data_IF_837211520019
#
_entry.id   IF_837211520019
#
_cell.length_a   1.000
_cell.length_b   1.000
_cell.length_c   1.000
_cell.angle_alpha   90.00
_cell.angle_beta   90.00
_cell.angle_gamma   90.00
#
_symmetry.space_group_name_H-M   'P 1'
#
loop_
_entity.id
_entity.type
_entity.pdbx_description
1 polymer ?
#
# COMPACT_ATOMS: atom_id res chain seq x y z
N UNK A 1 63.43 -46.59 -26.39
CA UNK A 1 62.59 -45.37 -26.50
C UNK A 1 61.51 -45.67 -26.39
N UNK A 2 60.80 -44.80 -25.26
CA UNK A 2 60.05 -45.17 -24.31
C UNK A 2 58.43 -45.71 -24.73
N UNK A 3 57.61 -46.38 -24.56
CA UNK A 3 56.51 -46.63 -24.12
C UNK A 3 55.37 -45.39 -23.81
N UNK A 4 54.69 -44.83 -24.26
CA UNK A 4 53.74 -43.50 -24.11
C UNK A 4 52.66 -44.23 -24.51
N UNK A 5 51.95 -45.22 -24.05
CA UNK A 5 50.77 -45.49 -24.05
C UNK A 5 50.03 -46.30 -23.07
N UNK A 6 49.74 -45.86 -22.24
CA UNK A 6 48.72 -46.32 -21.18
C UNK A 6 48.73 -45.01 -19.91
N UNK A 7 48.22 -43.93 -20.13
CA UNK A 7 47.21 -43.10 -19.30
C UNK A 7 45.84 -42.69 -20.04
N UNK A 8 45.39 -43.08 -21.07
CA UNK A 8 44.32 -42.67 -20.90
C UNK A 8 42.78 -43.21 -21.06
N UNK A 9 42.47 -44.38 -20.43
CA UNK A 9 41.66 -44.95 -20.49
C UNK A 9 40.63 -45.19 -19.20
N UNK A 10 41.11 -44.02 -17.91
CA UNK A 10 39.90 -44.39 -16.61
C UNK A 10 39.68 -42.72 -16.80
N UNK A 11 40.30 -41.75 -17.24
CA UNK A 11 39.76 -40.26 -17.40
C UNK A 11 39.11 -40.39 -17.77
N UNK A 12 38.08 -40.42 -18.87
CA UNK A 12 36.46 -40.02 -19.39
C UNK A 12 35.61 -40.64 -18.93
N UNK A 13 35.09 -41.74 -18.13
CA UNK A 13 34.14 -42.13 -17.18
C UNK A 13 34.30 -40.92 -15.97
N UNK A 14 35.24 -40.80 -15.38
CA UNK A 14 34.78 -40.84 -14.14
C UNK A 14 34.25 -38.42 -14.71
N UNK A 15 35.06 -38.28 -15.42
CA UNK A 15 34.59 -36.92 -15.66
C UNK A 15 33.61 -36.74 -16.29
N UNK A 16 32.78 -37.74 -16.93
CA UNK A 16 30.90 -37.41 -16.98
C UNK A 16 30.21 -37.58 -16.12
N UNK A 17 30.38 -38.72 -15.36
CA UNK A 17 29.59 -38.49 -13.68
C UNK A 17 29.75 -37.28 -12.68
N UNK A 18 31.10 -37.15 -12.77
CA UNK A 18 31.20 -35.40 -12.18
C UNK A 18 31.06 -34.55 -12.70
N UNK A 19 30.40 -34.36 -14.01
CA UNK A 19 30.00 -33.29 -14.87
C UNK A 19 28.55 -32.67 -14.57
N UNK A 20 27.81 -34.43 -15.01
CA UNK A 20 26.56 -34.53 -14.34
C UNK A 20 26.20 -34.26 -12.98
N UNK A 21 26.80 -34.49 -11.98
CA UNK A 21 27.06 -34.10 -10.78
C UNK A 21 27.28 -32.37 -10.07
N UNK A 22 28.12 -32.40 -10.81
CA UNK A 22 28.61 -30.40 -11.03
C UNK A 22 27.58 -29.78 -11.28
N UNK A 23 26.44 -30.49 -12.30
CA UNK A 23 25.27 -29.91 -13.45
C UNK A 23 24.24 -29.62 -12.65
N UNK A 24 24.13 -30.87 -11.87
CA UNK A 24 22.62 -30.93 -10.63
C UNK A 24 23.37 -30.12 -9.56
N UNK A 25 24.17 -30.02 -8.97
CA UNK A 25 24.59 -29.37 -7.72
C UNK A 25 24.10 -27.78 -8.20
N UNK A 26 25.20 -27.01 -9.57
CA UNK A 26 24.82 -25.59 -9.66
C UNK A 26 23.73 -25.46 -10.26
N UNK A 27 22.84 -26.68 -10.18
CA UNK A 27 21.10 -26.40 -11.16
C UNK A 27 20.60 -25.87 -9.49
N UNK A 28 20.79 -26.93 -8.58
CA UNK A 28 19.99 -26.86 -7.27
C UNK A 28 20.15 -26.08 -6.61
N UNK A 29 21.62 -25.31 -6.70
CA UNK A 29 22.46 -24.11 -6.01
C UNK A 29 21.15 -22.96 -6.69
N UNK A 30 21.59 -23.26 -7.64
CA UNK A 30 20.77 -21.54 -8.84
C UNK A 30 19.75 -22.19 -8.39
N UNK A 31 18.20 -23.37 -8.38
CA UNK A 31 16.79 -23.36 -8.26
C UNK A 31 17.25 -22.41 -6.57
N UNK A 32 17.93 -22.64 -5.48
CA UNK A 32 18.01 -22.46 -4.13
C UNK A 32 18.06 -20.85 -3.81
N UNK A 33 19.43 -20.12 -5.06
CA UNK A 33 19.43 -18.90 -4.59
C UNK A 33 18.73 -18.23 -5.34
N UNK A 34 17.76 -18.11 -6.34
CA UNK A 34 16.46 -17.78 -6.76
C UNK A 34 15.63 -18.12 -6.01
N UNK A 35 15.61 -18.76 -5.05
CA UNK A 35 14.23 -19.02 -4.48
C UNK A 35 14.49 -17.87 -3.20
N UNK A 36 16.03 -17.86 -3.09
CA UNK A 36 16.16 -17.14 -2.04
C UNK A 36 16.05 -15.93 -2.08
N UNK A 37 16.39 -15.47 -3.48
CA UNK A 37 16.59 -13.84 -3.83
C UNK A 37 14.63 -13.27 -3.86
N UNK A 38 13.69 -14.49 -4.37
CA UNK A 38 12.43 -14.26 -4.87
C UNK A 38 12.07 -13.97 -2.79
N UNK A 39 12.24 -14.35 -2.52
CA UNK A 39 11.59 -14.44 -0.61
C UNK A 39 12.08 -12.83 -0.16
N UNK A 40 13.37 -12.99 -0.49
CA UNK A 40 14.23 -11.45 0.04
C UNK A 40 13.15 -10.33 -0.53
N UNK A 41 13.21 -10.19 -2.23
CA UNK A 41 12.82 -9.42 -2.99
C UNK A 41 11.09 -9.39 -2.02
N UNK A 42 10.43 -10.29 -2.11
CA UNK A 42 8.38 -9.88 -1.41
C UNK A 42 9.00 -9.26 -0.38
N UNK A 43 10.03 -10.05 0.34
CA UNK A 43 9.88 -9.62 2.07
C UNK A 43 9.95 -7.97 1.97
N UNK A 44 10.96 -7.60 1.34
CA UNK A 44 11.64 -6.13 1.16
C UNK A 44 9.93 -5.08 0.45
N UNK A 45 9.46 -6.08 -0.30
CA UNK A 45 8.36 -5.09 -0.78
C UNK A 45 7.26 -4.74 0.41
N UNK A 46 7.26 -6.06 1.20
CA UNK A 46 6.31 -5.91 1.97
C UNK A 46 6.29 -5.11 3.15
N UNK A 47 7.96 -4.75 3.68
CA UNK A 47 8.10 -4.02 4.37
C UNK A 47 8.13 -3.10 4.20
N UNK A 48 8.64 -2.12 2.65
CA UNK A 48 8.22 -1.20 2.39
C UNK A 48 6.55 -0.52 2.15
N UNK A 49 5.60 -1.62 1.90
CA UNK A 49 4.15 -1.67 2.21
C UNK A 49 4.16 -0.74 3.31
N UNK A 50 4.85 -1.66 4.05
CA UNK A 50 4.56 -1.42 6.37
C UNK A 50 4.55 0.42 6.27
N UNK A 51 5.70 0.49 5.82
CA UNK A 51 6.68 1.65 6.23
C UNK A 51 6.00 2.91 5.53
N UNK A 52 5.63 2.44 4.19
CA UNK A 52 4.53 3.53 3.42
C UNK A 52 3.11 3.82 3.79
N UNK A 53 2.12 2.80 4.39
CA UNK A 53 1.24 2.96 4.61
C UNK A 53 1.36 3.78 6.01
N UNK A 54 2.20 3.12 7.09
CA UNK A 54 2.44 4.03 8.53
C UNK A 54 2.62 5.15 8.60
N UNK A 55 4.14 5.63 7.41
CA UNK A 55 4.25 7.33 7.29
C UNK A 55 2.98 7.66 6.71
N UNK A 56 2.12 7.33 5.57
CA UNK A 56 1.27 8.28 5.50
C UNK A 56 -0.37 8.29 6.57
N UNK A 57 -0.20 7.22 7.00
CA UNK A 57 -1.43 7.20 8.28
C UNK A 57 -0.68 8.03 9.68
N UNK A 58 0.28 8.24 9.66
CA UNK A 58 0.84 8.89 11.03
C UNK A 58 0.75 10.27 10.31
N UNK A 59 0.66 10.76 8.96
CA UNK A 59 0.83 12.23 8.46
C UNK A 59 -0.58 12.53 8.46
N UNK A 60 -1.60 11.86 7.98
CA UNK A 60 -3.08 11.81 8.48
C UNK A 60 -3.59 12.08 9.98
N UNK A 61 -3.20 11.36 10.51
CA UNK A 61 -3.72 11.55 12.18
C UNK A 61 -2.53 12.76 13.07
N UNK A 62 -1.62 13.03 12.42
CA UNK A 62 -1.43 14.51 13.28
C UNK A 62 -1.86 15.94 12.71
N UNK A 63 -3.03 16.04 11.32
CA UNK A 63 -3.82 16.95 10.82
C UNK A 63 -5.08 16.80 11.27
N UNK A 64 -5.35 15.72 10.37
CA UNK A 64 -6.70 15.55 9.62
C UNK A 64 -8.00 14.44 10.33
N UNK A 65 -7.41 13.52 11.00
CA UNK A 65 -8.15 12.27 11.73
C UNK A 65 -8.79 12.91 13.08
N UNK A 66 -7.90 13.48 13.60
CA UNK A 66 -8.36 14.00 14.76
C UNK A 66 -9.62 15.21 14.67
N UNK A 67 -9.41 16.27 13.78
CA UNK A 67 -10.35 17.15 12.99
C UNK A 67 -12.03 16.56 13.02
N UNK A 68 -11.55 15.74 11.81
CA UNK A 68 -12.99 14.66 11.87
C UNK A 68 -13.33 13.57 12.66
N UNK A 69 -12.39 13.29 13.39
CA UNK A 69 -13.55 12.55 14.37
C UNK A 69 -13.69 13.43 15.44
N UNK A 70 -13.39 14.95 16.06
CA UNK A 70 -14.16 15.85 17.03
C UNK A 70 -14.74 16.81 15.87
N UNK A 71 -15.64 16.07 14.69
CA UNK A 71 -16.20 16.97 14.08
C UNK A 71 -17.86 16.67 14.78
N UNK A 72 -18.73 17.59 15.00
CA UNK A 72 -20.08 17.05 15.68
C UNK A 72 -21.06 17.09 13.85
N UNK A 73 -21.93 15.98 14.61
CA UNK A 73 -23.09 15.54 13.61
C UNK A 73 -23.71 16.57 12.46
N UNK A 74 -23.75 17.76 13.68
CA UNK A 74 -24.71 19.36 12.77
C UNK A 74 -23.52 20.06 12.23
N UNK A 75 -22.49 19.92 12.39
CA UNK A 75 -21.30 20.12 11.50
C UNK A 75 -20.61 19.86 10.39
N UNK A 76 -20.27 20.80 9.10
CA UNK A 76 -19.99 20.76 7.86
C UNK A 76 -18.60 20.43 8.51
N UNK A 77 -17.91 19.31 7.35
CA UNK A 77 -16.04 19.66 7.54
C UNK A 77 -15.36 20.91 6.64
N UNK A 78 -15.71 22.11 7.41
CA UNK A 78 -15.22 23.28 6.49
C UNK A 78 -13.59 23.40 6.33
N UNK A 79 -12.86 22.36 6.34
CA UNK A 79 -11.29 22.36 6.00
C UNK A 79 -10.74 21.84 5.00
N UNK A 80 -9.98 22.38 4.22
CA UNK A 80 -9.52 21.86 2.97
C UNK A 80 -8.55 21.37 3.09
N UNK A 81 -8.11 19.89 2.69
CA UNK A 81 -7.15 19.10 2.92
C UNK A 81 -6.27 19.08 1.80
N UNK A 82 -4.99 19.29 1.51
CA UNK A 82 -4.27 19.35 0.15
C UNK A 82 -4.08 18.23 0.01
N UNK A 83 -4.60 17.57 -1.02
CA UNK A 83 -4.40 16.13 -1.29
C UNK A 83 -3.37 16.20 -2.76
N UNK A 84 -2.53 15.49 -2.21
CA UNK A 84 -1.48 15.33 -3.54
C UNK A 84 -1.65 14.45 -4.59
N UNK A 85 -1.31 14.47 -5.47
CA UNK A 85 -1.36 13.73 -7.07
C UNK A 85 -1.07 12.33 -7.04
N UNK A 86 -0.47 12.14 -6.33
CA UNK A 86 0.76 10.39 -5.90
C UNK A 86 0.75 10.32 -4.78
N UNK A 87 -0.02 9.90 -3.60
CA UNK A 87 -0.13 9.70 -2.39
C UNK A 87 1.14 8.38 -2.12
N UNK A 88 1.37 7.88 -3.32
CA UNK A 88 1.58 6.25 -2.91
C UNK A 88 2.56 5.28 -3.67
N UNK A 89 3.62 6.57 -3.95
CA UNK A 89 4.85 5.87 -4.87
C UNK A 89 5.22 4.45 -4.73
N UNK A 90 5.75 3.67 -3.73
CA UNK A 90 5.97 2.78 -3.69
C UNK A 90 4.80 1.59 -3.56
N UNK A 91 3.38 1.64 -3.34
CA UNK A 91 2.69 0.65 -3.91
C UNK A 91 2.52 0.81 -5.62
N UNK A 92 2.05 1.86 -6.15
CA UNK A 92 2.07 2.55 -7.39
C UNK A 92 3.23 1.59 -8.43
N UNK A 93 4.48 2.36 -7.91
CA UNK A 93 5.77 1.29 -8.41
C UNK A 93 5.91 -0.05 -7.97
N UNK A 94 5.01 -0.35 -7.43
CA UNK A 94 5.34 -2.31 -7.06
C UNK A 94 4.03 -2.87 -7.50
N UNK A 95 3.26 -3.07 -7.83
CA UNK A 95 1.69 -3.68 -8.01
C UNK A 95 1.47 -5.13 -8.44
N UNK A 96 3.02 -5.56 -9.16
CA UNK A 96 3.17 -6.70 -9.42
C UNK A 96 3.73 -8.05 -8.37
N UNK A 97 4.34 -6.57 -7.16
CA UNK A 97 4.97 -7.55 -6.17
C UNK A 97 3.76 -8.05 -5.24
N UNK A 98 2.25 -7.42 -5.74
CA UNK A 98 1.37 -7.80 -4.49
C UNK A 98 1.24 -9.51 -5.11
N UNK A 99 1.43 -10.01 -6.26
CA UNK A 99 1.23 -11.07 -6.67
C UNK A 99 2.06 -11.98 -6.14
N UNK A 100 3.23 -11.57 -5.87
CA UNK A 100 4.31 -12.73 -5.54
C UNK A 100 3.93 -12.79 -3.95
N UNK A 101 3.47 -11.87 -3.05
CA UNK A 101 2.94 -12.28 -1.02
C UNK A 101 2.16 -13.71 -1.11
N UNK A 102 2.77 -14.78 -0.66
CA UNK A 102 1.91 -15.57 -0.59
C UNK A 102 0.88 -16.22 0.04
N UNK A 103 0.75 -14.88 1.44
CA UNK A 103 -0.41 -15.11 1.68
C UNK A 103 -1.73 -14.29 1.35
N UNK A 104 -2.83 -14.99 1.10
CA UNK A 104 -4.11 -14.47 0.27
C UNK A 104 -4.43 -13.30 1.22
N UNK A 105 -4.68 -13.35 2.49
CA UNK A 105 -5.29 -12.45 3.03
C UNK A 105 -4.95 -11.59 3.14
N UNK A 106 -3.46 -11.35 3.75
CA UNK A 106 -2.06 -10.04 3.30
C UNK A 106 -2.35 -9.01 1.72
N UNK A 107 -2.43 -10.30 0.98
CA UNK A 107 -2.75 -9.49 -0.92
C UNK A 107 -3.73 -8.42 -0.85
N UNK A 108 -5.07 -8.95 -0.03
CA UNK A 108 -6.06 -8.66 -0.01
C UNK A 108 -6.57 -7.64 0.86
N UNK A 109 -5.74 -7.56 1.98
CA UNK A 109 -5.91 -6.28 2.42
C UNK A 109 -5.13 -5.06 2.23
N UNK A 110 -3.69 -5.61 1.54
CA UNK A 110 -2.75 -4.58 0.76
C UNK A 110 -4.03 -3.91 -0.06
N UNK A 111 -4.55 -4.63 -0.75
CA UNK A 111 -5.97 -4.13 -2.10
C UNK A 111 -6.40 -3.20 -1.43
N UNK A 112 -7.27 -3.66 -0.53
CA UNK A 112 -8.35 -3.46 0.02
C UNK A 112 -7.68 -1.99 0.95
N UNK A 113 -6.70 -1.60 1.76
CA UNK A 113 -6.32 -0.82 2.04
C UNK A 113 -6.12 0.71 1.48
N UNK A 114 -5.66 0.41 0.16
CA UNK A 114 -5.09 1.51 -0.48
C UNK A 114 -6.42 1.41 -1.33
N UNK A 115 -7.42 0.86 -2.03
CA UNK A 115 -8.73 1.60 -2.68
C UNK A 115 -9.87 2.34 -1.48
N UNK A 116 -9.46 1.66 -0.10
CA UNK A 116 -10.35 2.63 0.62
C UNK A 116 -9.72 3.65 0.55
N UNK A 117 -8.02 4.59 1.06
CA UNK A 117 -7.20 5.04 1.27
C UNK A 117 -7.98 6.07 -0.15
N UNK A 118 -7.81 5.86 -1.25
CA UNK A 118 -7.89 6.52 -2.49
C UNK A 118 -9.27 7.04 -2.53
N UNK A 119 -10.62 6.17 -2.10
CA UNK A 119 -12.14 6.75 -2.00
C UNK A 119 -11.85 7.87 -1.11
N UNK A 120 -11.18 7.73 0.41
CA UNK A 120 -10.94 8.45 1.09
C UNK A 120 -10.51 10.09 0.57
N UNK A 121 -9.37 10.28 -0.21
CA UNK A 121 -8.36 11.28 -0.84
C UNK A 121 -9.39 12.27 -1.99
N UNK A 122 -10.29 11.07 -2.86
CA UNK A 122 -11.53 11.51 -3.34
C UNK A 122 -12.22 12.42 -2.54
N UNK A 123 -12.78 11.68 -2.03
CA UNK A 123 -14.00 12.17 -0.66
C UNK A 123 -13.41 13.74 -0.02
N UNK A 124 -12.41 13.89 0.07
CA UNK A 124 -11.78 15.01 0.40
C UNK A 124 -11.35 16.27 -1.07
N UNK A 125 -11.27 15.21 -1.87
CA UNK A 125 -11.23 16.54 -2.95
C UNK A 125 -12.60 17.06 -3.06
N UNK A 126 -13.46 16.27 -3.24
CA UNK A 126 -15.13 17.16 -2.98
C UNK A 126 -15.24 17.67 -2.33
N UNK A 127 -14.81 17.09 -0.96
CA UNK A 127 -15.38 18.07 0.25
C UNK A 127 -14.27 18.99 -0.16
N UNK A 128 -13.48 19.45 -0.58
CA UNK A 128 -12.56 20.97 -0.70
C UNK A 128 -13.58 21.76 -1.84
N UNK A 129 -13.81 21.23 -3.28
CA UNK A 129 -14.83 21.81 -4.02
C UNK A 129 -15.99 22.32 -3.35
N UNK A 130 -16.66 21.62 -2.51
CA UNK A 130 -17.89 22.17 -1.58
C UNK A 130 -17.46 23.08 -0.87
N UNK A 131 -16.59 23.18 0.19
CA UNK A 131 -15.60 24.36 1.18
C UNK A 131 -16.24 25.21 -0.03
N UNK A 132 -15.40 25.34 -1.27
CA UNK A 132 -14.98 26.36 -2.14
C UNK A 132 -16.14 26.87 -2.75
N UNK A 133 -17.45 26.16 -3.05
CA UNK A 133 -18.30 26.41 -3.79
C UNK A 133 -19.20 27.47 -2.66
N UNK A 134 -19.23 26.80 -0.66
CA UNK A 134 -19.68 27.93 -0.37
C UNK A 134 -19.34 28.74 0.07
N UNK A 135 -17.90 29.22 0.04
CA UNK A 135 -17.37 30.59 0.39
C UNK A 135 -18.03 31.18 -0.87
N UNK A 136 -17.83 30.63 -2.35
CA UNK A 136 -18.20 31.98 -3.29
C UNK A 136 -19.61 32.04 -2.82
N UNK A 137 -20.99 31.45 -3.00
CA UNK A 137 -22.07 31.20 -2.69
C UNK A 137 -22.26 32.37 -1.67
N UNK A 138 -21.92 32.34 -0.33
CA UNK A 138 -22.01 33.24 0.98
C UNK A 138 -21.67 34.42 0.39
N UNK A 139 -20.33 34.74 0.06
CA UNK A 139 -20.33 36.31 -0.79
C UNK A 139 -21.25 36.76 -2.30
N UNK A 140 -21.52 36.07 -2.68
CA UNK A 140 -22.57 35.84 -4.13
C UNK A 140 -24.38 36.72 -3.95
N UNK A 141 -24.42 35.69 -2.47
CA UNK A 141 -26.26 35.38 -1.91
C UNK A 141 -26.36 35.93 -0.35
N UNK A 142 -25.12 36.05 0.24
CA UNK A 142 -25.23 36.47 1.23
C UNK A 142 -25.01 35.15 2.48
N UNK A 143 -25.30 35.29 3.30
CA UNK A 143 -25.38 34.17 4.68
C UNK A 143 -26.42 33.37 5.03
N UNK A 144 -25.86 31.95 5.18
CA UNK A 144 -27.11 31.10 5.26
C UNK A 144 -28.54 31.36 5.96
N UNK A 145 -28.60 32.61 6.90
CA UNK A 145 -29.43 32.82 7.71
C UNK A 145 -30.29 33.58 6.57
N UNK A 146 -30.39 33.93 5.64
CA UNK A 146 -30.73 35.00 4.63
C UNK A 146 -31.48 34.65 3.26
N UNK A 147 -30.63 33.65 2.91
CA UNK A 147 -30.29 32.95 1.83
C UNK A 147 -30.93 31.19 1.89
N UNK A 148 -31.27 30.99 0.86
CA UNK A 148 -31.93 29.74 1.02
C UNK A 148 -31.00 28.72 -0.22
N UNK A 149 -30.18 29.02 -0.67
CA UNK A 149 -29.23 28.39 -1.78
C UNK A 149 -27.93 28.25 -0.66
N UNK A 150 -27.42 29.14 -0.30
CA UNK A 150 -26.98 29.36 0.80
C UNK A 150 -26.81 28.18 1.83
N UNK A 151 -28.05 28.15 2.42
CA UNK A 151 -28.33 27.19 3.16
C UNK A 151 -28.41 25.84 2.97
N UNK A 152 -28.93 25.38 1.94
CA UNK A 152 -29.35 24.05 1.50
C UNK A 152 -27.69 23.35 0.87
N UNK A 153 -26.95 24.05 0.39
CA UNK A 153 -25.30 24.28 0.43
C UNK A 153 -24.60 23.65 1.33
N UNK A 154 -24.90 24.90 2.50
CA UNK A 154 -24.61 24.10 3.94
C UNK A 154 -24.77 22.55 4.65
N UNK A 155 -26.11 22.69 4.04
CA UNK A 155 -27.17 21.39 4.96
C UNK A 155 -26.36 20.04 4.26
N UNK A 156 -26.15 20.21 2.91
CA UNK A 156 -25.83 19.29 1.58
C UNK A 156 -24.36 19.38 2.37
N UNK A 157 -23.27 19.81 2.72
CA UNK A 157 -21.84 19.55 3.66
C UNK A 157 -22.00 18.82 4.81
N UNK A 158 -23.37 18.80 5.49
CA UNK A 158 -23.33 18.51 6.67
C UNK A 158 -23.23 17.16 6.43
N UNK A 159 -24.40 17.14 5.62
CA UNK A 159 -24.68 15.06 5.07
C UNK A 159 -23.35 14.90 5.04
N UNK A 160 -22.66 15.37 3.73
CA UNK A 160 -21.63 14.98 3.53
C UNK A 160 -20.66 14.85 4.22
N UNK A 161 -19.98 15.67 5.50
CA UNK A 161 -19.42 15.24 6.54
C UNK A 161 -19.58 14.30 7.03
N UNK A 162 -20.71 13.85 7.49
CA UNK A 162 -20.95 11.96 7.92
C UNK A 162 -20.58 11.47 7.07
N UNK A 163 -20.82 11.18 5.90
CA UNK A 163 -20.25 10.69 5.01
C UNK A 163 -18.40 10.03 4.89
N UNK A 164 -18.06 11.51 5.09
CA UNK A 164 -16.38 11.16 5.18
C UNK A 164 -15.94 11.02 6.45
N UNK A 165 -16.37 10.99 7.90
CA UNK A 165 -16.06 10.24 8.72
C UNK A 165 -16.50 8.44 8.90
N UNK A 166 -17.40 8.47 8.14
CA UNK A 166 -17.84 6.84 7.86
C UNK A 166 -16.86 6.25 6.77
N UNK A 167 -15.69 6.59 5.76
CA UNK A 167 -15.01 6.82 5.58
C UNK A 167 -13.63 6.70 5.95
N UNK A 168 -13.82 7.52 6.86
CA UNK A 168 -12.46 7.44 7.86
C UNK A 168 -12.16 6.41 8.67
N UNK A 169 -13.43 6.21 8.90
CA UNK A 169 -13.44 4.91 10.32
C UNK A 169 -12.91 3.39 8.93
N UNK A 170 -13.62 3.54 7.76
CA UNK A 170 -12.77 2.51 6.57
C UNK A 170 -11.50 2.20 7.09
N UNK A 171 -10.97 3.04 6.35
CA UNK A 171 -9.50 3.66 5.95
C UNK A 171 -9.20 3.06 7.40
N UNK A 172 -9.22 3.80 8.97
CA UNK A 172 -8.60 3.64 9.84
C UNK A 172 -8.60 1.73 10.39
N UNK A 173 -9.47 1.04 10.16
CA UNK A 173 -9.90 -0.34 10.25
C UNK A 173 -8.67 -1.10 9.19
N UNK A 174 -9.05 -0.69 7.81
CA UNK A 174 -8.02 -1.45 6.89
C UNK A 174 -6.68 -1.15 7.09
N UNK A 175 -5.85 0.37 7.71
CA UNK A 175 -4.51 -0.07 8.09
C UNK A 175 -4.00 -0.80 8.90
N UNK A 176 -5.26 -0.17 10.41
CA UNK A 176 -4.74 -1.33 11.28
C UNK A 176 -4.69 -3.02 11.04
N UNK A 177 -5.95 -3.56 10.08
CA UNK A 177 -5.63 -4.45 9.58
C UNK A 177 -4.73 -5.44 8.70
N UNK A 178 -4.52 -4.10 7.72
CA UNK A 178 -2.87 -4.53 7.06
C UNK A 178 -1.51 -4.39 7.69
N UNK A 179 -1.20 -3.07 8.64
CA UNK A 179 -0.52 -3.24 9.51
C UNK A 179 0.03 -4.24 10.14
N UNK A 180 -0.84 -4.75 11.29
CA UNK A 180 -1.19 -6.15 11.98
C UNK A 180 -0.45 -7.34 10.90
N UNK A 181 -0.81 -7.74 10.00
CA UNK A 181 -0.95 -8.83 8.91
C UNK A 181 0.72 -8.41 8.33
N UNK A 182 1.01 -7.18 7.69
CA UNK A 182 2.52 -7.19 7.23
C UNK A 182 3.54 -7.73 8.69
N UNK A 183 3.24 -7.11 9.96
CA UNK A 183 3.88 -7.69 10.82
C UNK A 183 4.15 -9.30 11.58
N UNK A 184 3.10 -9.64 11.30
CA UNK A 184 2.94 -10.91 11.56
C UNK A 184 3.34 -11.79 10.31
N UNK A 185 3.15 -11.40 9.42
CA UNK A 185 3.99 -12.30 7.74
C UNK A 185 5.19 -11.77 7.90
N UNK A 186 5.85 -10.40 8.17
CA UNK A 186 7.10 -10.49 8.53
C UNK A 186 8.04 -10.84 9.25
N UNK A 187 7.55 -11.61 10.58
CA UNK A 187 8.00 -12.26 11.66
C UNK A 187 7.83 -14.11 11.06
N UNK A 188 6.85 -14.25 10.30
CA UNK A 188 7.34 -15.61 10.00
C UNK A 188 8.51 -16.03 8.39
N UNK A 189 8.78 -14.57 7.99
CA UNK A 189 9.53 -14.61 7.08
C UNK A 189 11.23 -13.91 7.59
N UNK A 190 11.61 -14.40 8.46
CA UNK A 190 12.66 -13.52 9.34
C UNK A 190 13.81 -12.89 8.06
N UNK A 191 14.45 -12.38 7.77
CA UNK A 191 15.97 -11.96 7.44
C UNK A 191 16.99 -13.14 7.41
N UNK A 192 17.16 -13.22 6.39
CA UNK A 192 18.50 -14.37 6.26
C UNK A 192 19.83 -13.66 6.62
#
# INVERSE_FOLDING_TARGET
MGALGDISGVIQGVGSLAAVGAAVWIYSRQYSDKKADDVAETRAFVQAICDEVQTAWDGYNQEIHPKLKALRADEPFNFIYPVTAEPFPVFVGNVGMVGKVDDAELRRSIIRAYALARGLLDSFRLNNASVAEYKRLKTMNGPPETNLFTRTHLDMMVEYAGKLKERDEWVEQAVKDLLSRTEQWLDAHPPR
#
